data_IF_061399395851
#
_entry.id   IF_061399395851
#
_cell.length_a   1.000
_cell.length_b   1.000
_cell.length_c   1.000
_cell.angle_alpha   90.00
_cell.angle_beta   90.00
_cell.angle_gamma   90.00
#
_symmetry.space_group_name_H-M   'P 1'
#
loop_
_entity.id
_entity.type
_entity.pdbx_description
1 polymer ?
#
# COMPACT_ATOMS: atom_id res chain seq x y z
N UNK A 1 -12.08 9.82 -5.10
CA UNK A 1 -12.50 9.00 -3.66
C UNK A 1 -13.77 8.39 -3.43
N UNK A 2 -14.55 9.41 -3.73
CA UNK A 2 -15.72 9.06 -3.36
C UNK A 2 -16.12 7.25 -3.79
N UNK A 3 -15.74 6.70 -5.13
CA UNK A 3 -15.40 5.61 -6.11
C UNK A 3 -14.72 4.61 -5.10
N UNK A 4 -13.79 5.01 -4.46
CA UNK A 4 -13.14 3.76 -4.49
C UNK A 4 -12.02 3.78 -2.60
N UNK A 5 -12.17 5.16 -2.80
CA UNK A 5 -11.64 5.78 -0.99
C UNK A 5 -9.90 6.01 -1.26
N UNK A 6 -9.50 5.96 -2.62
CA UNK A 6 -8.04 5.97 -3.15
C UNK A 6 -7.59 7.34 -3.32
N UNK A 7 -6.43 8.08 -2.47
CA UNK A 7 -6.21 9.21 -2.11
C UNK A 7 -5.35 9.86 -3.31
N UNK A 8 -5.18 9.64 -4.22
CA UNK A 8 -4.71 10.56 -5.47
C UNK A 8 -4.67 11.95 -5.31
N UNK A 9 -3.48 12.17 -5.70
CA UNK A 9 -2.71 13.52 -5.54
C UNK A 9 -4.10 14.86 -5.06
N UNK A 10 -4.02 14.21 -3.17
CA UNK A 10 -4.51 15.50 -2.23
C UNK A 10 -3.74 16.63 -2.48
N UNK A 11 -3.78 17.53 -2.16
CA UNK A 11 -3.68 18.77 -1.71
C UNK A 11 -2.90 18.67 -0.33
N UNK A 12 -3.07 17.91 0.85
CA UNK A 12 -2.69 17.88 1.90
C UNK A 12 -1.19 17.31 2.17
N UNK A 13 -1.02 16.52 0.51
CA UNK A 13 0.05 16.23 0.61
C UNK A 13 1.47 17.11 0.28
N UNK A 14 1.26 18.33 -0.23
CA UNK A 14 2.24 19.78 0.60
C UNK A 14 2.47 19.65 2.09
N UNK A 15 2.16 18.94 2.89
CA UNK A 15 2.24 18.94 4.65
C UNK A 15 3.02 17.77 4.48
N UNK A 16 3.36 16.55 3.74
CA UNK A 16 4.00 15.03 4.03
C UNK A 16 5.50 15.36 4.89
N UNK A 17 6.05 16.65 4.87
CA UNK A 17 7.41 16.83 5.40
C UNK A 17 6.88 17.49 6.57
N UNK A 18 5.80 17.43 6.79
CA UNK A 18 5.87 18.20 8.95
C UNK A 18 4.74 17.19 9.22
N UNK A 19 5.26 16.09 10.02
CA UNK A 19 4.75 15.69 10.47
C UNK A 19 3.90 15.67 11.80
N UNK A 20 3.82 16.92 12.72
CA UNK A 20 3.48 18.06 13.97
C UNK A 20 2.06 18.46 12.65
N UNK A 21 1.90 18.86 12.07
CA UNK A 21 0.64 19.39 11.19
C UNK A 21 -0.17 17.83 11.06
N UNK A 22 0.11 16.86 10.36
CA UNK A 22 -0.01 15.75 9.43
C UNK A 22 -0.76 15.09 11.42
N UNK A 23 -0.41 15.15 12.29
CA UNK A 23 -1.00 14.48 13.45
C UNK A 23 -2.86 14.92 14.14
N UNK A 24 -2.87 16.05 13.34
CA UNK A 24 -4.56 16.67 13.32
C UNK A 24 -5.54 15.51 12.55
N UNK A 25 -4.68 14.41 11.29
CA UNK A 25 -5.56 13.77 10.39
C UNK A 25 -5.73 12.56 11.53
N UNK A 26 -5.51 12.16 12.21
CA UNK A 26 -5.75 11.61 13.94
C UNK A 26 -7.19 11.89 14.21
N UNK A 27 -7.64 13.02 14.10
CA UNK A 27 -8.73 13.47 14.09
C UNK A 27 -9.54 13.65 12.84
N UNK A 28 -9.28 14.02 11.87
CA UNK A 28 -10.40 14.71 11.44
C UNK A 28 -10.22 13.53 9.31
N UNK A 29 -8.90 12.86 9.61
CA UNK A 29 -9.12 11.63 8.63
C UNK A 29 -7.92 12.21 7.44
N UNK A 30 -7.66 11.54 6.33
CA UNK A 30 -6.61 12.70 5.10
C UNK A 30 -7.50 13.23 3.93
N UNK A 31 -9.28 13.08 3.98
CA UNK A 31 -10.02 13.95 3.25
C UNK A 31 -10.55 15.01 4.02
N UNK A 32 -10.44 15.07 5.27
CA UNK A 32 -11.08 16.18 6.05
C UNK A 32 -9.77 16.96 6.69
N UNK A 33 -8.34 16.81 6.40
CA UNK A 33 -7.58 17.45 6.43
C UNK A 33 -7.13 18.19 4.90
N UNK A 34 -7.57 17.25 3.69
CA UNK A 34 -7.38 18.03 2.34
C UNK A 34 -8.97 19.41 1.91
N UNK A 35 -9.59 19.11 2.63
CA UNK A 35 -10.43 20.04 2.37
C UNK A 35 -9.97 21.09 3.50
N UNK A 36 -9.50 20.86 4.36
CA UNK A 36 -8.94 22.27 4.93
C UNK A 36 -7.69 22.85 4.50
N UNK A 37 -6.58 22.09 3.90
CA UNK A 37 -5.77 22.70 3.07
C UNK A 37 -6.81 23.72 1.59
N UNK A 38 -7.46 22.67 1.20
CA UNK A 38 -8.01 23.69 -0.02
C UNK A 38 -8.56 25.17 0.41
N UNK A 39 -9.51 25.18 1.47
CA UNK A 39 -9.52 26.19 2.10
C UNK A 39 -8.90 26.58 2.58
N UNK A 40 -7.63 26.10 2.96
CA UNK A 40 -5.99 27.09 3.27
C UNK A 40 -6.06 27.79 2.42
N UNK A 41 -5.44 27.28 1.37
CA UNK A 41 -4.81 27.89 -0.01
C UNK A 41 -5.75 29.06 -0.78
N UNK A 42 -7.15 28.73 -0.75
CA UNK A 42 -7.86 29.56 -1.17
C UNK A 42 -8.18 31.20 -0.45
N UNK A 43 -8.09 30.64 0.79
CA UNK A 43 -8.75 31.91 1.85
C UNK A 43 -8.11 32.95 1.24
N UNK A 44 -6.85 33.36 1.20
CA UNK A 44 -6.14 34.37 0.16
C UNK A 44 -6.96 35.45 -0.37
N UNK A 45 -7.63 34.54 -1.74
CA UNK A 45 -8.59 35.46 -2.56
C UNK A 45 -9.46 35.97 -1.78
N UNK A 46 -10.23 35.15 -0.22
CA UNK A 46 -11.10 36.13 0.06
C UNK A 46 -10.61 37.97 0.14
N UNK A 47 -9.20 38.53 0.52
CA UNK A 47 -8.78 39.92 0.62
C UNK A 47 -9.46 40.69 -0.83
N UNK A 48 -9.59 39.72 -1.71
CA UNK A 48 -10.19 40.11 -3.26
C UNK A 48 -11.57 40.31 -3.50
N UNK A 49 -11.97 39.43 -2.97
CA UNK A 49 -13.34 39.48 -3.39
C UNK A 49 -14.55 39.44 -2.15
N UNK A 50 -13.94 39.82 -0.82
CA UNK A 50 -14.41 40.34 0.27
C UNK A 50 -15.79 41.49 -0.15
N UNK A 51 -16.81 40.83 0.67
CA UNK A 51 -17.89 41.42 0.41
C UNK A 51 -18.60 41.94 1.89
N UNK A 52 -17.69 41.70 2.93
CA UNK A 52 -18.31 42.02 3.85
C UNK A 52 -17.31 42.00 5.19
N UNK A 53 -17.08 42.46 6.59
CA UNK A 53 -15.88 42.34 7.64
C UNK A 53 -15.49 40.90 7.87
N UNK A 54 -16.94 39.92 8.00
CA UNK A 54 -16.70 38.63 8.16
C UNK A 54 -16.20 37.76 6.89
N UNK A 55 -15.79 38.23 6.18
CA UNK A 55 -15.08 37.05 5.27
C UNK A 55 -13.90 37.14 5.65
N UNK A 56 -12.77 38.54 5.94
CA UNK A 56 -11.92 38.58 6.66
C UNK A 56 -11.55 38.04 7.92
N UNK A 57 -12.49 37.59 8.44
CA UNK A 57 -12.21 36.90 10.28
C UNK A 57 -12.50 35.55 9.82
N UNK A 58 -13.03 35.19 8.45
CA UNK A 58 -13.00 33.60 8.32
C UNK A 58 -11.17 33.24 7.35
N UNK A 59 -10.79 33.96 6.76
CA UNK A 59 -9.57 33.97 6.21
C UNK A 59 -8.60 33.91 6.97
N UNK A 60 -9.01 34.90 8.65
CA UNK A 60 -8.12 34.61 9.64
C UNK A 60 -8.16 33.64 10.36
N UNK A 61 -9.31 32.73 10.15
CA UNK A 61 -9.44 31.50 11.04
C UNK A 61 -8.46 30.55 10.12
N UNK A 62 -8.46 30.64 8.96
CA UNK A 62 -7.90 29.32 8.03
C UNK A 62 -6.40 29.97 8.05
N UNK A 63 -5.66 31.06 9.03
CA UNK A 63 -4.77 30.91 8.58
C UNK A 63 -3.77 30.80 10.12
N UNK A 64 -4.48 30.82 11.23
CA UNK A 64 -4.43 30.01 12.31
C UNK A 64 -4.54 28.58 12.27
N UNK A 65 -5.21 27.95 12.05
CA UNK A 65 -5.44 26.83 12.18
C UNK A 65 -4.20 25.58 12.01
N UNK A 66 -3.77 26.29 10.86
CA UNK A 66 -2.46 25.30 10.81
C UNK A 66 -1.25 25.64 11.84
N UNK A 67 -1.25 26.76 12.67
CA UNK A 67 -0.65 26.80 14.31
C UNK A 67 -1.62 25.55 15.12
N UNK A 68 -2.71 25.70 14.97
CA UNK A 68 -3.37 25.02 16.54
C UNK A 68 -3.05 23.24 15.68
N UNK A 69 -2.83 23.21 14.81
CA UNK A 69 -2.70 21.85 14.33
C UNK A 69 -1.36 21.29 14.72
N UNK A 70 -0.30 22.10 14.55
CA UNK A 70 1.32 22.19 14.47
C UNK A 70 1.37 22.01 16.21
N UNK A 71 0.35 22.65 16.85
CA UNK A 71 0.53 22.83 18.26
C UNK A 71 -0.34 21.01 18.90
N UNK A 72 -1.46 20.71 18.43
CA UNK A 72 -2.05 19.27 18.47
C UNK A 72 -0.90 18.56 18.47
N UNK A 73 -0.55 18.10 16.78
CA UNK A 73 0.71 17.24 16.46
C UNK A 73 1.64 17.32 17.49
N UNK A 74 2.58 18.27 17.40
CA UNK A 74 3.75 18.30 18.66
C UNK A 74 3.20 17.70 19.69
N UNK A 75 2.19 17.66 20.18
CA UNK A 75 1.85 17.17 21.72
C UNK A 75 1.26 15.58 21.46
N UNK A 76 0.84 15.08 20.54
CA UNK A 76 0.44 13.99 20.00
C UNK A 76 1.80 13.19 19.55
N UNK A 77 3.06 13.48 18.71
CA UNK A 77 4.20 13.03 18.46
C UNK A 77 4.98 13.02 20.28
N UNK A 78 4.90 13.96 20.96
CA UNK A 78 5.51 13.42 22.26
C UNK A 78 4.86 12.52 22.85
N UNK A 79 3.78 12.91 22.99
CA UNK A 79 2.80 11.38 23.43
C UNK A 79 3.41 9.81 22.99
N UNK A 80 3.55 10.05 21.27
CA UNK A 80 3.91 8.98 20.60
C UNK A 80 5.17 8.88 21.60
N UNK A 81 6.03 9.82 21.45
CA UNK A 81 7.40 9.09 21.74
C UNK A 81 8.04 8.80 23.17
N UNK A 82 6.84 8.95 23.70
CA UNK A 82 6.65 8.67 25.29
C UNK A 82 6.07 7.27 25.99
N UNK A 83 5.66 6.65 25.20
CA UNK A 83 5.02 4.89 25.23
C UNK A 83 6.56 4.12 25.04
N UNK A 84 6.12 3.55 25.42
CA UNK A 84 7.53 2.00 25.80
C UNK A 84 7.44 1.27 24.44
N UNK A 85 8.70 1.04 24.14
CA UNK A 85 8.77 0.46 23.11
C UNK A 85 8.97 -1.13 23.39
N UNK A 86 7.66 -1.45 22.94
CA UNK A 86 7.48 -3.41 22.95
C UNK A 86 8.99 -3.70 22.53
N UNK A 87 10.17 -4.49 22.69
CA UNK A 87 10.90 -5.13 21.33
C UNK A 87 9.87 -6.58 21.63
N UNK A 88 10.26 -7.08 20.33
CA UNK A 88 10.06 -8.22 19.70
C UNK A 88 11.50 -8.73 19.11
N UNK A 89 11.16 -10.28 19.23
CA UNK A 89 12.29 -10.88 19.05
C UNK A 89 12.80 -11.00 17.51
N UNK A 90 11.45 -10.79 16.65
CA UNK A 90 11.38 -10.66 15.71
C UNK A 90 11.51 -8.76 14.65
N UNK A 91 12.40 -9.01 13.88
CA UNK A 91 12.32 -7.54 13.47
C UNK A 91 11.44 -7.68 11.62
N UNK A 92 11.10 -7.09 11.23
CA UNK A 92 10.53 -6.57 9.89
C UNK A 92 11.02 -5.76 9.05
N UNK A 93 11.76 -6.48 7.99
CA UNK A 93 12.55 -6.12 7.21
C UNK A 93 11.75 -5.56 6.14
N UNK A 94 10.79 -4.16 5.35
CA UNK A 94 10.22 -3.82 4.22
C UNK A 94 11.38 -3.27 3.58
N UNK A 95 11.22 -4.23 2.12
CA UNK A 95 12.03 -3.93 0.92
C UNK A 95 11.61 -2.64 0.22
N UNK A 96 12.39 -2.00 0.09
CA UNK A 96 12.42 -0.63 -0.94
C UNK A 96 13.34 -0.99 -2.10
N UNK A 97 12.72 -1.90 -3.03
CA UNK A 97 13.11 -1.69 -4.34
C UNK A 97 13.10 -0.37 -5.06
N UNK A 98 14.99 0.28 -5.66
CA UNK A 98 14.85 0.88 -6.69
C UNK A 98 14.67 0.42 -8.41
N UNK A 99 13.94 -0.38 -8.06
CA UNK A 99 13.71 -1.21 -9.49
C UNK A 99 13.23 -0.43 -10.49
N UNK A 100 13.93 -0.14 -12.08
CA UNK A 100 13.42 0.72 -12.16
C UNK A 100 11.99 0.41 -13.00
N UNK A 101 11.01 0.89 -13.39
CA UNK A 101 9.61 0.75 -14.13
C UNK A 101 10.03 -0.03 -15.47
N UNK A 102 11.26 0.35 -16.05
CA UNK A 102 11.66 -0.61 -17.48
C UNK A 102 11.43 -2.30 -17.44
N UNK A 103 11.32 -2.71 -16.29
CA UNK A 103 11.45 -4.08 -15.74
C UNK A 103 9.59 -4.34 -16.56
N UNK A 104 8.63 -3.72 -16.02
CA UNK A 104 7.12 -3.87 -16.72
C UNK A 104 7.23 -4.26 -18.26
N UNK A 105 8.32 -3.58 -19.12
CA UNK A 105 8.46 -3.46 -20.36
C UNK A 105 9.48 -4.25 -21.18
N UNK A 106 10.29 -4.72 -20.43
CA UNK A 106 11.41 -5.66 -20.87
C UNK A 106 11.68 -7.04 -20.16
N UNK A 107 12.00 -8.00 -21.00
CA UNK A 107 12.10 -9.25 -20.83
C UNK A 107 13.02 -9.54 -20.19
N UNK A 108 12.88 -9.17 -18.57
CA UNK A 108 14.18 -8.90 -17.54
C UNK A 108 13.84 -10.78 -17.01
N UNK A 109 15.26 -11.11 -16.98
CA UNK A 109 15.10 -12.67 -16.19
C UNK A 109 14.78 -12.54 -14.98
N UNK A 110 13.37 -13.42 -14.45
CA UNK A 110 12.94 -13.24 -12.94
C UNK A 110 13.91 -13.96 -12.36
N UNK A 111 14.99 -14.93 -12.61
CA UNK A 111 15.96 -15.35 -11.70
C UNK A 111 17.05 -13.98 -11.36
N UNK A 112 17.75 -13.14 -12.08
CA UNK A 112 17.89 -11.94 -12.12
C UNK A 112 17.39 -10.76 -11.38
N UNK A 113 15.46 -10.72 -11.11
CA UNK A 113 15.39 -10.31 -10.38
C UNK A 113 15.02 -10.62 -8.79
N UNK A 114 14.91 -11.90 -8.42
CA UNK A 114 14.95 -12.43 -7.20
C UNK A 114 16.46 -12.72 -7.01
N UNK A 115 17.04 -12.47 -7.18
CA UNK A 115 18.65 -12.44 -6.61
C UNK A 115 18.89 -10.86 -5.91
N UNK A 116 18.53 -9.95 -6.92
CA UNK A 116 18.37 -8.50 -6.66
C UNK A 116 17.74 -8.27 -5.59
N UNK A 117 16.31 -8.96 -5.24
CA UNK A 117 15.53 -8.67 -4.19
C UNK A 117 16.06 -9.46 -2.91
N UNK A 118 16.42 -10.84 -2.83
CA UNK A 118 17.54 -11.11 -1.82
C UNK A 118 18.43 -10.64 -1.40
N UNK A 119 19.45 -9.86 -2.48
CA UNK A 119 20.86 -9.66 -2.38
C UNK A 119 20.28 -7.84 -1.26
N UNK A 120 19.34 -7.18 -1.74
CA UNK A 120 18.80 -6.01 -0.62
C UNK A 120 18.04 -6.56 0.35
N UNK A 121 17.12 -7.89 0.03
CA UNK A 121 16.56 -8.58 1.93
C UNK A 121 18.25 -8.75 2.78
N UNK A 122 19.45 -9.00 2.17
CA UNK A 122 20.13 -8.97 3.00
C UNK A 122 20.27 -10.11 4.46
N UNK A 123 19.39 -11.26 4.15
CA UNK A 123 19.09 -12.31 5.03
C UNK A 123 20.10 -12.39 6.20
N UNK A 124 19.88 -12.28 7.16
CA UNK A 124 20.96 -13.04 8.77
C UNK A 124 20.50 -14.18 8.77
N UNK A 125 21.30 -15.39 9.04
CA UNK A 125 21.09 -16.54 9.45
C UNK A 125 20.62 -17.36 10.76
N UNK A 126 20.86 -15.92 11.90
CA UNK A 126 20.43 -16.20 12.94
C UNK A 126 20.08 -14.83 13.97
N UNK A 127 19.39 -14.13 12.41
CA UNK A 127 18.26 -13.41 13.01
C UNK A 127 17.05 -13.56 12.81
N UNK A 128 16.00 -13.05 13.72
CA UNK A 128 14.85 -14.01 12.96
C UNK A 128 14.13 -12.81 12.51
N UNK A 129 13.88 -12.31 10.81
CA UNK A 129 13.34 -11.71 10.46
C UNK A 129 11.82 -12.05 9.73
N UNK A 130 10.96 -11.11 9.62
CA UNK A 130 9.95 -10.98 8.63
C UNK A 130 10.10 -10.11 7.27
N UNK A 131 10.58 -10.57 5.93
CA UNK A 131 10.94 -9.79 5.12
C UNK A 131 9.40 -9.17 4.13
N UNK A 132 9.17 -8.07 4.03
CA UNK A 132 7.75 -7.65 3.34
C UNK A 132 8.24 -7.10 2.27
N UNK A 133 8.07 -7.51 0.81
CA UNK A 133 8.48 -7.09 -0.58
C UNK A 133 7.27 -7.13 -0.65
N UNK A 134 6.98 -5.27 -1.66
CA UNK A 134 6.22 -4.75 -2.05
C UNK A 134 5.09 -5.28 -3.05
N UNK A 135 4.00 -4.91 -3.22
CA UNK A 135 2.95 -5.34 -3.97
C UNK A 135 3.95 -4.66 -5.58
N UNK A 136 3.61 -5.80 -6.82
CA UNK A 136 4.28 -5.64 -7.83
C UNK A 136 5.55 -5.88 -8.48
N UNK A 137 6.27 -6.28 -7.20
CA UNK A 137 8.06 -6.41 -7.21
C UNK A 137 7.80 -7.22 -8.66
N UNK A 138 7.03 -8.82 -8.91
CA UNK A 138 7.43 -9.46 -9.48
C UNK A 138 6.38 -9.54 -10.76
N UNK A 139 6.60 -8.61 -11.17
CA UNK A 139 5.08 -8.51 -12.39
C UNK A 139 4.84 -9.93 -13.07
N UNK A 140 5.55 -10.62 -13.59
CA UNK A 140 5.42 -11.51 -14.24
C UNK A 140 4.88 -12.88 -13.82
N UNK A 141 5.59 -12.80 -12.52
CA UNK A 141 5.58 -14.34 -11.77
C UNK A 141 4.24 -14.30 -11.13
N UNK A 142 3.68 -15.56 -10.86
CA UNK A 142 2.06 -16.25 -10.35
C UNK A 142 3.06 -16.29 -9.14
N UNK A 143 1.75 -16.69 -8.39
CA UNK A 143 1.51 -17.17 -6.90
C UNK A 143 2.18 -18.54 -7.03
N UNK A 144 1.71 -18.98 -8.38
CA UNK A 144 2.31 -20.52 -8.70
C UNK A 144 3.28 -20.78 -9.40
N UNK A 145 3.97 -19.96 -10.36
CA UNK A 145 5.39 -19.83 -10.74
C UNK A 145 6.58 -19.48 -9.59
N UNK A 146 6.55 -18.71 -9.01
CA UNK A 146 7.23 -18.54 -7.71
C UNK A 146 7.91 -19.60 -7.68
N UNK A 147 7.51 -20.67 -7.26
CA UNK A 147 7.68 -22.01 -6.47
C UNK A 147 8.46 -22.86 -7.63
N UNK A 148 8.72 -22.62 -8.62
CA UNK A 148 9.67 -22.86 -9.89
C UNK A 148 11.18 -22.38 -9.22
N UNK A 149 11.23 -21.31 -8.51
CA UNK A 149 12.45 -20.65 -7.99
C UNK A 149 12.59 -20.88 -6.85
N UNK A 150 12.08 -21.59 -5.81
CA UNK A 150 12.49 -22.09 -4.56
C UNK A 150 13.75 -22.10 -3.84
N UNK A 151 14.89 -23.06 -5.55
CA UNK A 151 15.65 -23.24 -5.23
C UNK A 151 16.90 -21.80 -4.52
N UNK A 152 16.39 -20.63 -5.28
CA UNK A 152 17.38 -19.15 -4.68
C UNK A 152 16.49 -18.94 -3.44
N UNK A 153 15.36 -19.32 -2.80
CA UNK A 153 15.12 -19.21 -1.35
C UNK A 153 15.61 -20.22 -0.45
N UNK A 154 15.89 -21.02 -0.57
CA UNK A 154 16.48 -22.55 0.04
C UNK A 154 17.76 -21.99 0.50
N UNK A 155 18.55 -21.85 -0.75
CA UNK A 155 19.91 -21.05 -0.24
C UNK A 155 19.78 -19.74 0.59
N UNK A 156 19.13 -18.70 0.44
CA UNK A 156 19.25 -17.32 1.46
C UNK A 156 18.62 -17.27 2.22
N UNK A 157 17.25 -18.30 2.78
CA UNK A 157 16.50 -17.82 3.73
C UNK A 157 16.48 -19.55 4.22
N UNK A 158 15.49 -18.96 5.48
CA UNK A 158 16.19 -20.54 7.02
C UNK A 158 14.94 -20.35 7.52
N UNK A 159 14.28 -21.28 8.59
CA UNK A 159 13.61 -21.40 9.33
C UNK A 159 13.20 -19.98 10.41
N UNK A 160 13.97 -19.28 10.66
CA UNK A 160 14.04 -17.86 11.21
C UNK A 160 13.60 -17.17 10.76
N UNK A 161 13.39 -17.19 8.94
CA UNK A 161 12.58 -15.89 7.91
C UNK A 161 11.32 -16.69 7.93
N UNK A 162 10.36 -15.45 7.56
CA UNK A 162 9.32 -15.51 7.05
C UNK A 162 9.07 -14.97 5.98
N UNK A 163 8.38 -14.69 4.76
CA UNK A 163 8.16 -14.11 3.50
C UNK A 163 6.93 -13.34 2.80
N UNK A 164 6.77 -12.02 3.05
CA UNK A 164 5.30 -11.43 2.65
C UNK A 164 5.60 -10.68 1.48
N UNK A 165 4.80 -11.47 0.05
CA UNK A 165 4.76 -11.21 -1.26
C UNK A 165 4.33 -10.65 -1.60
N UNK A 166 4.12 -9.34 -2.29
CA UNK A 166 3.25 -9.45 -3.45
C UNK A 166 3.16 -9.43 -4.34
N UNK A 167 2.49 -10.94 -4.64
CA UNK A 167 2.25 -11.57 -5.92
C UNK A 167 1.12 -11.54 -6.65
N UNK A 168 0.94 -11.85 -7.87
CA UNK A 168 -0.20 -12.22 -8.60
C UNK A 168 -0.65 -13.39 -8.13
N UNK A 169 -2.32 -13.57 -7.85
CA UNK A 169 -2.44 -14.91 -8.03
C UNK A 169 -3.58 -15.34 -9.10
N UNK A 170 -3.68 -16.35 -9.49
CA UNK A 170 -4.55 -17.14 -10.15
C UNK A 170 -5.62 -18.61 -10.08
N UNK A 171 -6.85 -18.01 -9.96
CA UNK A 171 -7.52 -18.88 -9.69
C UNK A 171 -8.67 -19.88 -10.89
N UNK A 172 -8.35 -21.13 -11.56
CA UNK A 172 -9.14 -21.47 -12.57
C UNK A 172 -10.54 -21.80 -11.92
N UNK A 173 -11.39 -21.55 -12.34
CA UNK A 173 -12.90 -22.29 -12.16
C UNK A 173 -13.62 -22.69 -14.10
N UNK A 174 -14.15 -23.68 -13.72
CA UNK A 174 -14.91 -24.70 -14.87
C UNK A 174 -14.64 -23.64 -16.41
N UNK A 175 -14.48 -22.42 -16.28
CA UNK A 175 -14.64 -21.54 -17.58
C UNK A 175 -14.29 -20.14 -17.64
N UNK A 176 -14.06 -19.45 -16.17
CA UNK A 176 -13.23 -18.41 -16.73
C UNK A 176 -11.44 -18.64 -15.62
N UNK A 177 -10.62 -17.58 -15.97
CA UNK A 177 -9.53 -17.23 -15.40
C UNK A 177 -9.82 -16.54 -14.68
N UNK A 178 -9.66 -16.61 -12.84
CA UNK A 178 -9.77 -14.94 -12.34
C UNK A 178 -8.23 -15.03 -11.70
N UNK A 179 -7.80 -13.36 -11.82
CA UNK A 179 -6.74 -12.90 -11.58
C UNK A 179 -6.49 -12.02 -10.52
N UNK A 180 -6.37 -12.27 -9.36
CA UNK A 180 -5.99 -11.35 -8.34
C UNK A 180 -4.52 -10.56 -7.77
N UNK A 181 -4.63 -9.07 -7.54
CA UNK A 181 -3.88 -8.71 -6.31
C UNK A 181 -3.75 -9.42 -5.18
N UNK A 182 -2.31 -9.81 -5.24
CA UNK A 182 -2.80 -10.83 -3.61
C UNK A 182 -1.48 -10.51 -2.95
N UNK A 183 -1.34 -10.78 -1.22
CA UNK A 183 -0.33 -10.59 -0.33
C UNK A 183 0.07 -12.31 -0.04
N UNK A 184 0.90 -12.83 0.01
CA UNK A 184 1.38 -14.19 0.37
C UNK A 184 1.96 -14.31 0.90
N UNK A 185 1.74 -15.49 2.26
CA UNK A 185 2.99 -15.14 3.45
C UNK A 185 3.30 -16.55 3.22
N UNK A 186 4.50 -17.16 2.76
CA UNK A 186 5.57 -18.22 2.79
C UNK A 186 6.33 -18.40 4.04
N UNK A 187 6.86 -19.72 4.27
CA UNK A 187 8.13 -20.03 4.56
C UNK A 187 9.61 -19.75 4.34
N UNK A 188 10.32 -20.03 4.98
CA UNK A 188 11.68 -20.36 3.88
C UNK A 188 11.99 -21.12 2.51
N UNK A 189 11.09 -22.25 3.37
CA UNK A 189 11.08 -22.95 1.72
C UNK A 189 10.01 -23.06 0.76
N UNK A 190 9.46 -22.07 0.51
CA UNK A 190 8.26 -21.07 -0.08
C UNK A 190 6.65 -21.71 -0.17
N UNK A 191 6.61 -22.38 1.27
CA UNK A 191 5.49 -23.13 1.13
C UNK A 191 4.65 -22.33 1.85
N UNK A 192 3.19 -22.22 1.38
CA UNK A 192 2.07 -20.74 1.48
C UNK A 192 1.45 -21.26 2.56
N UNK A 193 1.96 -20.39 3.61
CA UNK A 193 0.97 -20.54 5.23
C UNK A 193 0.03 -19.86 5.14
N UNK A 194 -0.39 -18.91 4.44
CA UNK A 194 -1.71 -18.28 4.32
C UNK A 194 -1.53 -17.00 3.15
N UNK A 195 -2.56 -16.30 2.78
CA UNK A 195 -2.39 -15.39 1.52
C UNK A 195 -3.92 -14.30 1.32
N UNK A 196 -4.18 -13.74 1.15
CA UNK A 196 -5.01 -12.72 0.77
C UNK A 196 -5.33 -11.95 -0.36
N UNK A 197 -6.34 -11.92 -1.07
CA UNK A 197 -6.71 -11.50 -2.36
C UNK A 197 -7.20 -9.84 -2.14
N UNK A 198 -6.58 -8.71 -2.72
CA UNK A 198 -6.95 -7.78 -2.39
C UNK A 198 -8.24 -7.08 -2.74
N UNK A 199 -8.77 -6.52 -1.89
CA UNK A 199 -10.07 -6.13 -2.11
C UNK A 199 -10.71 -4.70 -2.76
N UNK A 200 -9.91 -3.58 -2.39
CA UNK A 200 -10.16 -2.42 -2.87
C UNK A 200 -9.00 -2.22 -4.06
N UNK A 201 -9.91 -2.41 -5.25
CA UNK A 201 -8.81 -2.24 -6.56
C UNK A 201 -8.65 -0.95 -7.22
N UNK A 202 -7.99 -0.75 -7.36
CA UNK A 202 -7.44 0.81 -7.93
C UNK A 202 -8.36 1.14 -9.34
N UNK A 203 -9.16 2.24 -10.11
CA UNK A 203 -9.76 2.19 -10.57
C UNK A 203 -8.85 2.61 -12.08
N UNK A 204 -9.11 1.83 -13.35
CA UNK A 204 -8.43 2.26 -14.08
C UNK A 204 -6.83 1.72 -14.28
N UNK A 205 -6.56 1.31 -13.46
CA UNK A 205 -5.43 0.45 -12.99
C UNK A 205 -5.10 -1.06 -12.55
N UNK A 206 -6.55 -1.26 -11.75
CA UNK A 206 -6.67 -2.63 -11.71
C UNK A 206 -7.89 -3.19 -12.22
N UNK A 207 -8.98 -2.73 -12.11
CA UNK A 207 -10.82 -2.60 -13.08
C UNK A 207 -10.89 -1.76 -13.75
N UNK A 208 -11.74 -2.34 -14.91
CA UNK A 208 -12.17 -0.88 -15.85
C UNK A 208 -13.47 -0.60 -15.48
N UNK A 209 -13.84 0.48 -14.35
CA UNK A 209 -15.23 0.74 -14.28
C UNK A 209 -15.89 1.01 -15.15
N UNK A 210 -17.22 0.61 -14.68
CA UNK A 210 -18.41 1.01 -16.22
C UNK A 210 -17.87 -0.22 -17.75
N UNK A 211 -17.17 -1.11 -17.03
CA UNK A 211 -16.68 -1.81 -18.42
C UNK A 211 -18.12 -2.15 -19.57
N UNK A 212 -19.25 -2.71 -18.71
CA UNK A 212 -20.32 -3.34 -19.43
C UNK A 212 -20.76 -2.18 -19.98
N UNK A 213 -21.12 -0.67 -19.68
CA UNK A 213 -21.54 0.66 -20.39
C UNK A 213 -20.29 1.28 -21.57
N UNK A 214 -18.92 0.71 -21.12
CA UNK A 214 -17.99 0.84 -22.22
C UNK A 214 -18.29 0.25 -23.47
N UNK A 215 -18.46 -1.07 -22.97
CA UNK A 215 -18.90 -2.07 -24.21
C UNK A 215 -20.09 -1.77 -25.01
N UNK A 216 -20.82 -1.34 -24.50
CA UNK A 216 -22.53 -1.05 -25.13
C UNK A 216 -21.83 0.21 -25.97
N UNK A 217 -21.16 1.02 -25.61
CA UNK A 217 -20.39 2.55 -26.32
C UNK A 217 -20.07 1.92 -27.82
N UNK A 218 -19.42 0.56 -27.73
CA UNK A 218 -18.77 0.62 -28.99
C UNK A 218 -17.33 0.05 -28.34
N UNK A 219 -16.50 0.36 -26.97
CA UNK A 219 -14.98 0.94 -26.87
C UNK A 219 -14.83 -0.41 -26.46
N UNK A 220 -14.77 -1.19 -27.26
CA UNK A 220 -14.18 -2.46 -27.37
C UNK A 220 -12.76 -3.18 -27.04
N UNK A 221 -12.04 -2.06 -27.82
CA UNK A 221 -10.65 -1.96 -28.35
C UNK A 221 -10.31 -2.01 -26.58
N UNK A 222 -10.77 -0.99 -25.62
CA UNK A 222 -10.27 -0.32 -24.63
C UNK A 222 -10.89 -1.95 -23.60
N UNK A 223 -11.30 -2.41 -23.73
CA UNK A 223 -12.22 -3.50 -23.02
C UNK A 223 -11.59 -4.61 -23.63
N UNK A 224 -11.39 -5.15 -24.37
CA UNK A 224 -10.71 -6.37 -24.54
C UNK A 224 -8.94 -6.55 -24.81
N UNK A 225 -8.39 -5.45 -24.25
CA UNK A 225 -6.78 -5.61 -24.05
C UNK A 225 -6.51 -4.70 -22.68
N UNK A 226 -7.92 -5.28 -21.65
CA UNK A 226 -7.40 -4.62 -20.40
C UNK A 226 -7.91 -5.54 -19.49
N UNK A 227 -6.89 -6.32 -18.86
CA UNK A 227 -7.08 -7.58 -17.58
C UNK A 227 -7.24 -7.34 -16.19
N UNK A 228 -8.05 -7.37 -16.38
CA UNK A 228 -9.17 -6.40 -14.72
C UNK A 228 -8.32 -7.86 -13.90
N UNK A 229 -7.89 -7.09 -12.75
CA UNK A 229 -8.31 -8.02 -11.46
C UNK A 229 -9.61 -8.37 -11.08
N UNK A 230 -9.83 -9.39 -10.13
CA UNK A 230 -11.17 -10.18 -9.59
C UNK A 230 -10.89 -9.49 -8.05
N UNK A 231 -11.90 -8.81 -7.57
CA UNK A 231 -11.78 -8.54 -6.58
C UNK A 231 -11.68 -9.69 -4.85
N UNK A 232 -11.34 -9.68 -4.16
CA UNK A 232 -11.38 -10.65 -2.84
C UNK A 232 -12.42 -10.59 -2.56
N UNK A 233 -12.66 -11.95 -1.74
CA UNK A 233 -13.86 -11.73 -0.74
C UNK A 233 -14.14 -11.17 0.15
N UNK A 234 -13.53 -10.87 0.92
CA UNK A 234 -13.56 -10.01 1.99
C UNK A 234 -11.84 -9.95 2.85
N UNK A 235 -12.17 -8.81 3.66
CA UNK A 235 -11.29 -8.57 5.04
C UNK A 235 -11.07 -10.02 5.63
N UNK A 236 -9.86 -10.77 6.26
CA UNK A 236 -9.86 -11.56 7.19
C UNK A 236 -8.42 -10.92 8.10
N UNK A 237 -8.66 -11.45 8.89
CA UNK A 237 -6.98 -11.67 10.01
C UNK A 237 -6.28 -12.90 9.53
N UNK A 238 -5.35 -12.65 9.45
CA UNK A 238 -4.26 -14.10 9.03
C UNK A 238 -3.85 -14.41 10.50
N UNK A 239 -3.68 -15.29 10.90
CA UNK A 239 -2.89 -15.50 12.13
C UNK A 239 -1.83 -16.73 11.85
N UNK A 240 -0.80 -16.20 11.77
CA UNK A 240 0.36 -17.39 12.00
C UNK A 240 0.76 -17.56 13.15
N UNK A 241 0.79 -19.08 13.30
CA UNK A 241 1.61 -19.69 14.59
C UNK A 241 2.57 -20.66 14.47
N UNK A 242 3.86 -19.91 15.06
CA UNK A 242 5.19 -20.87 15.04
C UNK A 242 5.40 -21.76 16.49
N UNK A 243 5.84 -22.44 16.79
CA UNK A 243 6.60 -22.80 18.29
C UNK A 243 6.64 -21.88 19.34
N UNK A 244 7.32 -20.45 18.64
CA UNK A 244 8.20 -19.64 19.57
C UNK A 244 7.35 -18.49 19.24
N UNK A 245 6.53 -18.00 18.27
CA UNK A 245 5.35 -16.75 18.16
C UNK A 245 4.17 -16.78 17.44
N UNK A 246 3.53 -15.83 17.76
CA UNK A 246 1.76 -15.90 16.85
C UNK A 246 1.86 -14.14 16.38
N UNK A 247 1.46 -14.29 15.02
CA UNK A 247 1.53 -12.85 14.47
C UNK A 247 0.38 -13.01 13.56
N UNK A 248 -0.46 -11.48 14.07
CA UNK A 248 -1.56 -11.36 13.65
C UNK A 248 -1.64 -10.48 12.60
N UNK A 249 -1.84 -10.48 11.55
CA UNK A 249 -1.97 -9.84 10.32
C UNK A 249 -3.14 -8.79 9.98
N UNK A 250 -3.82 -7.74 9.71
CA UNK A 250 -4.88 -7.03 8.70
C UNK A 250 -4.32 -7.31 7.68
N UNK A 251 -4.28 -7.53 6.29
CA UNK A 251 -4.02 -7.12 5.16
C UNK A 251 -5.19 -5.89 4.63
N UNK A 252 -5.06 -4.80 4.28
CA UNK A 252 -5.48 -3.89 3.68
C UNK A 252 -5.91 -4.00 1.98
#
# INVERSE_FOLDING_TARGET
SILTGFPWNLIAYSFVTHSEILGITSLIGTYGFNLFCISLFTSPAIFILRETKKDIGVCIIFLILPFLFYLYGSFYKEKFNSLDVVSYDHKVRAIGSNISLERFYSNIDPVSIINDLIDISDPKKDEKIIFVWPEGILPDISQKELVEYKWLFEKSFNKNHLLFIGVNNQTTNKENINYYNSLSIYDHNLEILDSYNKINLVPFGEFLPFENILKSFGLSVITNNYQSFTKGNGRKIIEIKRDDFSLKILPL
#
